data_IF_605426393267
#
_entry.id   IF_605426393267
#
_cell.length_a   1.000
_cell.length_b   1.000
_cell.length_c   1.000
_cell.angle_alpha   90.00
_cell.angle_beta   90.00
_cell.angle_gamma   90.00
#
_symmetry.space_group_name_H-M   'P 1'
#
loop_
_entity.id
_entity.type
_entity.pdbx_description
1 polymer ?
#
# COMPACT_ATOMS: atom_id res chain seq x y z
N UNK A 1 -28.20 -35.09 -15.38
CA UNK A 1 -27.77 -34.03 -14.51
C UNK A 1 -26.39 -34.06 -13.84
N UNK A 2 -26.05 -33.04 -13.67
CA UNK A 2 -24.54 -32.48 -13.50
C UNK A 2 -24.16 -32.79 -11.69
N UNK A 3 -22.74 -33.07 -11.40
CA UNK A 3 -23.15 -33.56 -10.27
C UNK A 3 -22.52 -32.58 -9.24
N UNK A 4 -23.07 -32.61 -7.99
CA UNK A 4 -23.42 -31.24 -7.28
C UNK A 4 -21.77 -30.27 -7.01
N UNK A 5 -20.24 -31.17 -7.64
CA UNK A 5 -19.16 -31.05 -6.99
C UNK A 5 -18.48 -29.93 -8.53
N UNK A 6 -19.20 -30.03 -9.38
CA UNK A 6 -18.92 -28.98 -10.46
C UNK A 6 -19.58 -27.93 -10.95
N UNK A 7 -20.46 -27.47 -9.71
CA UNK A 7 -21.21 -26.08 -9.76
C UNK A 7 -20.31 -25.27 -9.48
N UNK A 8 -19.94 -24.31 -10.28
CA UNK A 8 -19.06 -22.94 -9.79
C UNK A 8 -17.50 -23.82 -10.42
N UNK A 9 -17.11 -24.83 -11.25
CA UNK A 9 -15.78 -25.07 -11.63
C UNK A 9 -15.59 -25.05 -13.13
N UNK A 10 -16.67 -24.44 -13.45
CA UNK A 10 -16.58 -24.33 -15.05
C UNK A 10 -15.91 -23.15 -15.15
N UNK A 11 -14.11 -23.25 -15.82
CA UNK A 11 -13.83 -21.79 -15.84
C UNK A 11 -14.08 -20.93 -17.10
N UNK A 12 -14.87 -21.62 -18.45
CA UNK A 12 -15.73 -21.32 -19.32
C UNK A 12 -16.98 -20.61 -19.17
N UNK A 13 -17.41 -20.73 -18.14
CA UNK A 13 -19.15 -20.96 -18.22
C UNK A 13 -19.24 -19.48 -18.43
N UNK A 14 -18.15 -18.57 -17.87
CA UNK A 14 -19.11 -16.99 -18.32
C UNK A 14 -18.91 -16.82 -19.56
N UNK A 15 -18.03 -17.38 -20.35
CA UNK A 15 -17.39 -17.48 -22.01
C UNK A 15 -18.68 -17.83 -22.62
N UNK A 16 -19.31 -19.20 -22.22
CA UNK A 16 -20.31 -19.85 -22.73
C UNK A 16 -21.54 -18.92 -22.83
N UNK A 17 -21.94 -18.31 -21.29
CA UNK A 17 -23.18 -17.79 -21.17
C UNK A 17 -23.24 -16.17 -21.88
N UNK A 18 -22.08 -15.80 -22.36
CA UNK A 18 -21.93 -14.33 -22.44
C UNK A 18 -21.67 -14.54 -24.46
N UNK A 19 -21.37 -15.73 -24.86
CA UNK A 19 -21.87 -16.38 -26.37
C UNK A 19 -22.96 -16.32 -26.69
N UNK A 20 -23.86 -16.63 -25.71
CA UNK A 20 -25.43 -17.38 -25.80
C UNK A 20 -26.18 -15.82 -26.07
N UNK A 21 -25.75 -15.22 -24.93
CA UNK A 21 -26.09 -12.90 -24.91
C UNK A 21 -26.21 -12.72 -26.50
N UNK A 22 -24.77 -12.85 -26.94
CA UNK A 22 -24.47 -12.38 -27.88
C UNK A 22 -24.87 -12.50 -29.11
N UNK A 23 -25.10 -14.43 -29.09
CA UNK A 23 -25.97 -14.61 -30.24
C UNK A 23 -27.45 -14.88 -30.31
N UNK A 24 -28.06 -14.33 -28.77
CA UNK A 24 -29.63 -13.65 -29.41
C UNK A 24 -29.70 -12.01 -29.45
N UNK A 25 -28.49 -11.36 -29.54
CA UNK A 25 -28.38 -10.22 -30.15
C UNK A 25 -27.41 -10.18 -31.32
N UNK A 26 -28.04 -11.04 -32.13
CA UNK A 26 -27.37 -11.23 -33.74
C UNK A 26 -25.62 -10.43 -33.11
N UNK A 27 -25.31 -10.39 -32.56
CA UNK A 27 -23.81 -10.12 -32.80
C UNK A 27 -22.66 -11.36 -33.24
N UNK A 28 -21.54 -11.00 -33.30
CA UNK A 28 -20.66 -11.91 -34.19
C UNK A 28 -20.56 -12.31 -32.52
N UNK A 29 -19.95 -13.96 -32.51
CA UNK A 29 -19.26 -15.03 -31.21
C UNK A 29 -18.30 -14.65 -31.28
N UNK A 30 -17.92 -14.99 -29.70
CA UNK A 30 -16.17 -14.54 -29.50
C UNK A 30 -15.25 -16.14 -30.24
N UNK A 31 -14.31 -15.37 -31.29
CA UNK A 31 -13.85 -16.25 -31.65
C UNK A 31 -13.06 -17.04 -31.06
N UNK A 32 -11.71 -16.25 -30.49
CA UNK A 32 -10.86 -16.62 -28.94
C UNK A 32 -11.39 -16.44 -27.56
N UNK A 33 -11.77 -17.39 -27.20
CA UNK A 33 -12.25 -17.56 -25.76
C UNK A 33 -10.63 -17.45 -24.93
N UNK A 34 -9.86 -17.75 -25.12
CA UNK A 34 -8.73 -17.63 -23.99
C UNK A 34 -7.65 -15.92 -24.43
N UNK A 35 -7.57 -15.50 -24.93
CA UNK A 35 -7.93 -14.06 -25.58
C UNK A 35 -9.13 -12.71 -25.14
N UNK A 36 -10.46 -13.54 -24.46
CA UNK A 36 -11.20 -12.79 -23.98
C UNK A 36 -10.91 -12.90 -22.47
N UNK A 37 -10.67 -13.78 -21.92
CA UNK A 37 -10.09 -14.31 -20.26
C UNK A 37 -9.27 -13.33 -19.76
N UNK A 38 -8.31 -13.55 -20.43
CA UNK A 38 -6.79 -12.78 -20.42
C UNK A 38 -7.02 -11.29 -20.21
N UNK A 39 -7.50 -10.45 -21.51
CA UNK A 39 -7.97 -9.56 -21.51
C UNK A 39 -9.15 -8.98 -19.86
N UNK A 40 -10.11 -9.89 -19.66
CA UNK A 40 -10.88 -9.82 -18.17
C UNK A 40 -9.43 -10.00 -17.71
N UNK A 41 -9.20 -11.10 -17.45
CA UNK A 41 -8.03 -10.95 -16.28
C UNK A 41 -7.26 -9.58 -15.90
N UNK A 42 -6.54 -9.22 -17.20
CA UNK A 42 -5.90 -7.92 -16.64
C UNK A 42 -6.16 -6.91 -16.57
N UNK A 43 -8.08 -6.43 -17.07
CA UNK A 43 -8.73 -5.63 -16.74
C UNK A 43 -9.38 -5.95 -14.74
N UNK A 44 -9.40 -7.10 -14.75
CA UNK A 44 -9.85 -7.30 -13.26
C UNK A 44 -9.15 -7.11 -11.95
N UNK A 45 -7.37 -6.81 -12.38
CA UNK A 45 -6.03 -7.39 -11.58
C UNK A 45 -5.78 -6.00 -11.32
N UNK A 46 -6.09 -5.22 -12.69
CA UNK A 46 -5.99 -3.70 -12.51
C UNK A 46 -6.41 -2.89 -11.11
N UNK A 47 -7.94 -3.69 -10.48
CA UNK A 47 -8.59 -2.80 -9.61
C UNK A 47 -7.99 -2.89 -8.21
N UNK A 48 -7.33 -4.55 -8.02
CA UNK A 48 -6.41 -4.90 -6.88
C UNK A 48 -5.26 -3.69 -7.21
N UNK A 49 -4.61 -3.49 -7.78
CA UNK A 49 -3.35 -2.97 -7.83
C UNK A 49 -3.42 -1.36 -7.67
N UNK A 50 -4.36 -1.19 -8.17
CA UNK A 50 -5.27 0.78 -8.32
C UNK A 50 -5.77 0.68 -6.69
N UNK A 51 -6.09 -0.23 -5.73
CA UNK A 51 -6.48 -0.09 -4.33
C UNK A 51 -5.20 -0.04 -3.53
N UNK A 52 -4.33 -1.04 -4.05
CA UNK A 52 -2.68 -1.01 -3.18
C UNK A 52 -2.09 0.13 -3.47
N UNK A 53 -2.16 0.77 -4.65
CA UNK A 53 -1.27 2.04 -4.98
C UNK A 53 -2.42 3.43 -4.14
N UNK A 54 -3.70 3.10 -4.22
CA UNK A 54 -3.96 4.45 -3.20
C UNK A 54 -4.08 4.21 -1.72
N UNK A 55 -4.24 3.35 -1.64
CA UNK A 55 -4.05 2.83 0.02
C UNK A 55 -2.61 3.17 0.38
N UNK A 56 -1.60 3.07 -0.78
CA UNK A 56 -0.02 3.85 -0.14
C UNK A 56 0.16 5.44 -0.46
N UNK A 57 -0.57 5.75 -1.53
CA UNK A 57 -0.86 7.26 -1.61
C UNK A 57 -1.54 7.86 -0.17
N UNK A 58 -2.88 7.57 0.02
CA UNK A 58 -3.57 7.73 1.50
C UNK A 58 -2.51 7.79 2.78
N UNK A 59 -1.75 6.61 2.76
CA UNK A 59 -0.83 6.20 4.07
C UNK A 59 0.27 7.69 4.01
N UNK A 60 1.03 8.16 2.53
CA UNK A 60 2.15 8.74 2.44
C UNK A 60 1.34 10.62 2.58
N UNK A 61 -0.20 10.68 2.39
CA UNK A 61 -0.43 11.86 2.72
C UNK A 61 -0.90 12.54 3.92
N UNK A 62 -0.77 11.46 4.98
CA UNK A 62 -1.22 11.47 6.03
C UNK A 62 -0.09 11.62 6.77
N UNK A 63 1.06 11.46 6.56
CA UNK A 63 2.31 11.51 6.84
C UNK A 63 2.57 12.83 5.94
N UNK A 64 2.11 14.20 5.70
CA UNK A 64 2.23 15.13 4.68
C UNK A 64 2.88 14.92 2.86
N UNK A 65 3.69 14.01 2.76
CA UNK A 65 3.96 13.37 1.67
C UNK A 65 2.85 14.67 0.55
N UNK A 66 3.46 14.89 -0.49
CA UNK A 66 2.65 15.40 -1.31
C UNK A 66 2.26 14.31 -2.83
N UNK A 67 1.20 14.30 -2.59
CA UNK A 67 0.55 13.26 -3.47
C UNK A 67 -0.22 13.16 -4.54
N UNK A 68 -0.22 14.68 -5.10
CA UNK A 68 -1.28 15.54 -6.16
C UNK A 68 -0.76 15.05 -7.35
N UNK A 69 0.35 14.89 -7.67
CA UNK A 69 0.88 14.81 -9.12
C UNK A 69 0.38 13.22 -9.14
N UNK A 70 0.37 12.45 -7.78
CA UNK A 70 0.55 10.64 -8.43
C UNK A 70 -0.88 10.66 -8.43
N UNK A 71 -1.94 11.26 -7.68
CA UNK A 71 -3.28 11.17 -8.21
C UNK A 71 -3.79 11.56 -9.00
N UNK A 72 -3.51 12.26 -10.02
CA UNK A 72 -3.63 12.96 -10.90
C UNK A 72 -2.93 12.01 -11.66
N UNK A 73 -2.00 11.26 -12.15
CA UNK A 73 -1.64 10.55 -13.24
C UNK A 73 -2.44 8.63 -13.26
N UNK A 74 -2.85 8.65 -11.68
CA UNK A 74 -4.02 7.35 -11.53
C UNK A 74 -5.18 7.54 -12.10
N UNK A 75 -5.73 9.23 -12.09
CA UNK A 75 -6.51 9.36 -12.74
C UNK A 75 -6.69 9.49 -14.21
N UNK A 76 -5.62 9.50 -14.66
CA UNK A 76 -5.24 9.39 -16.22
C UNK A 76 -5.46 7.88 -16.62
N UNK A 77 -4.82 6.95 -16.36
CA UNK A 77 -5.03 5.42 -15.85
C UNK A 77 -6.59 4.90 -15.79
N UNK A 78 -7.40 5.59 -15.15
CA UNK A 78 -8.88 5.10 -15.45
C UNK A 78 -9.05 5.52 -16.65
N UNK A 79 -8.90 6.89 -17.33
CA UNK A 79 -9.08 6.89 -18.78
C UNK A 79 -8.87 5.89 -19.89
N UNK A 80 -7.23 5.74 -19.57
CA UNK A 80 -7.05 4.34 -20.47
C UNK A 80 -7.53 2.97 -20.24
N UNK A 81 -7.88 2.75 -18.93
CA UNK A 81 -8.60 1.18 -18.78
C UNK A 81 -10.17 1.81 -19.18
N UNK A 82 -10.84 2.68 -19.00
CA UNK A 82 -12.34 2.78 -19.93
C UNK A 82 -12.35 3.18 -21.24
N UNK A 83 -11.31 3.26 -21.64
CA UNK A 83 -10.91 3.33 -23.23
C UNK A 83 -10.67 2.00 -23.66
N UNK A 84 -9.92 0.74 -22.85
CA UNK A 84 -9.70 -0.51 -23.27
C UNK A 84 -11.13 -1.34 -22.76
N UNK A 85 -11.88 -0.81 -22.16
CA UNK A 85 -13.75 -1.83 -21.94
C UNK A 85 -13.61 -1.26 -23.21
N UNK A 86 -13.83 0.05 -24.09
CA UNK A 86 -14.47 -0.11 -25.36
C UNK A 86 -13.97 -0.91 -26.09
N UNK A 87 -12.72 -1.29 -26.34
CA UNK A 87 -12.22 -1.96 -27.17
C UNK A 87 -12.34 -3.37 -26.98
N UNK A 88 -12.24 -4.32 -25.36
CA UNK A 88 -13.19 -5.09 -24.68
C UNK A 88 -14.67 -5.19 -25.18
N UNK A 89 -15.51 -4.79 -25.37
CA UNK A 89 -16.81 -4.33 -25.83
C UNK A 89 -16.81 -5.01 -27.47
N UNK A 90 -16.27 -4.32 -28.14
CA UNK A 90 -15.81 -4.21 -29.53
C UNK A 90 -15.36 -6.11 -30.25
N UNK A 91 -14.92 -6.58 -28.91
CA UNK A 91 -14.13 -8.15 -28.95
C UNK A 91 -12.14 -7.56 -30.04
N UNK A 92 -12.18 -5.90 -29.61
CA UNK A 92 -10.65 -6.19 -30.21
C UNK A 92 -10.14 -6.35 -28.72
N UNK A 93 -9.56 -7.74 -28.69
CA UNK A 93 -8.71 -8.07 -27.55
C UNK A 93 -7.50 -8.02 -27.61
N UNK A 94 -6.56 -7.75 -28.75
CA UNK A 94 -5.48 -7.09 -29.10
C UNK A 94 -4.83 -5.98 -28.65
N UNK A 95 -5.87 -5.20 -28.91
CA UNK A 95 -5.93 -3.69 -28.25
C UNK A 95 -6.18 -3.39 -26.88
N UNK A 96 -6.66 -4.12 -26.26
CA UNK A 96 -6.92 -4.50 -24.33
C UNK A 96 -5.81 -4.93 -24.29
N UNK A 97 -5.25 -6.03 -24.64
CA UNK A 97 -4.06 -6.44 -24.10
C UNK A 97 -2.89 -5.03 -24.14
N UNK A 98 -2.44 -4.83 -25.56
CA UNK A 98 -1.91 -4.01 -25.81
C UNK A 98 -1.75 -2.61 -24.28
N UNK A 99 -3.17 -2.19 -24.39
CA UNK A 99 -3.46 -0.54 -23.52
C UNK A 99 -3.17 -1.27 -22.01
N UNK A 100 -3.50 -2.38 -21.54
CA UNK A 100 -3.24 -2.89 -20.37
C UNK A 100 -2.10 -2.98 -19.92
N UNK A 101 -1.09 -3.73 -20.84
CA UNK A 101 0.39 -3.67 -20.53
C UNK A 101 1.04 -2.53 -20.08
N UNK A 102 0.44 -1.16 -20.93
CA UNK A 102 0.51 0.06 -20.65
C UNK A 102 0.54 0.60 -19.25
N UNK A 103 -1.18 0.53 -18.83
CA UNK A 103 -1.73 0.65 -17.78
C UNK A 103 -0.73 0.29 -16.37
N UNK A 104 -0.22 -1.14 -16.74
CA UNK A 104 0.43 -1.73 -15.87
C UNK A 104 2.06 -1.48 -15.70
N UNK A 105 2.54 -0.90 -16.69
CA UNK A 105 3.74 -0.22 -16.25
C UNK A 105 4.22 0.92 -15.49
N UNK A 106 2.87 1.93 -15.74
CA UNK A 106 2.93 3.09 -15.60
C UNK A 106 2.35 3.00 -14.02
N UNK A 107 1.32 2.37 -13.41
CA UNK A 107 0.79 1.61 -12.50
C UNK A 107 2.19 1.19 -10.91
N UNK A 108 2.93 0.49 -12.14
CA UNK A 108 4.17 -0.34 -11.18
C UNK A 108 5.32 1.15 -11.03
N UNK A 109 5.15 2.14 -11.68
CA UNK A 109 6.13 3.30 -11.72
C UNK A 109 5.38 4.16 -10.58
N UNK A 110 3.94 4.28 -10.46
CA UNK A 110 3.77 5.25 -9.44
C UNK A 110 3.72 4.46 -8.10
N UNK A 111 3.62 3.06 -8.19
CA UNK A 111 3.90 2.40 -6.94
C UNK A 111 5.01 2.36 -6.63
N UNK A 112 6.04 2.40 -7.13
CA UNK A 112 7.38 3.25 -6.57
C UNK A 112 7.76 4.07 -6.31
N UNK A 113 7.22 5.08 -6.92
CA UNK A 113 7.14 6.23 -6.43
C UNK A 113 6.68 6.72 -4.84
N UNK A 114 5.31 5.55 -4.56
CA UNK A 114 4.80 6.16 -3.85
C UNK A 114 5.34 5.07 -3.02
N UNK A 115 6.50 3.96 -3.33
CA UNK A 115 7.39 3.22 -1.95
C UNK A 115 8.48 4.46 -1.60
N UNK A 116 9.14 4.95 -2.69
CA UNK A 116 9.79 5.92 -2.35
C UNK A 116 9.51 6.97 -0.97
N UNK A 117 7.92 7.57 -1.30
CA UNK A 117 7.66 8.68 -0.28
C UNK A 117 7.79 7.79 0.84
N UNK A 118 7.08 6.60 1.20
CA UNK A 118 6.81 5.78 2.05
C UNK A 118 8.41 5.75 3.11
N UNK A 119 9.17 5.51 2.37
CA UNK A 119 10.59 5.35 3.16
C UNK A 119 11.08 6.31 3.68
N UNK A 120 11.07 7.36 2.94
CA UNK A 120 11.43 9.18 3.27
C UNK A 120 10.64 9.58 4.52
N UNK A 121 9.57 8.78 4.70
CA UNK A 121 8.39 9.38 6.03
C UNK A 121 9.08 8.38 7.12
N UNK A 122 9.15 6.97 6.86
CA UNK A 122 8.93 6.23 7.73
C UNK A 122 10.71 6.81 8.79
N UNK A 123 11.75 7.01 7.76
CA UNK A 123 12.81 7.50 7.71
C UNK A 123 12.69 8.50 9.39
N UNK A 124 11.86 9.87 9.17
CA UNK A 124 11.60 10.71 9.93
C UNK A 124 10.89 10.50 11.32
N UNK A 125 9.80 9.18 11.41
CA UNK A 125 9.32 8.95 12.35
C UNK A 125 10.63 8.14 13.11
N UNK A 126 11.31 7.38 12.42
CA UNK A 126 12.44 6.79 13.10
C UNK A 126 13.04 7.75 13.89
N UNK A 127 13.42 8.46 13.47
CA UNK A 127 14.68 9.76 14.06
C UNK A 127 13.45 10.10 14.99
N UNK A 128 12.43 10.59 14.96
CA UNK A 128 11.54 11.39 16.40
C UNK A 128 11.32 10.22 17.25
N UNK A 129 11.78 8.67 17.23
CA UNK A 129 11.16 7.58 17.68
C UNK A 129 12.92 7.90 18.62
N UNK A 130 14.43 7.78 18.01
CA UNK A 130 15.52 7.98 18.58
C UNK A 130 15.46 9.29 19.02
N UNK A 131 15.20 10.71 19.02
CA UNK A 131 14.77 11.67 19.51
C UNK A 131 14.11 11.51 20.97
N UNK A 132 12.93 10.27 20.93
CA UNK A 132 12.46 10.66 22.27
C UNK A 132 12.90 9.77 23.22
N UNK A 133 13.39 8.34 22.57
CA UNK A 133 14.48 7.47 23.83
C UNK A 133 15.55 8.25 24.16
N UNK A 134 16.39 8.72 23.40
CA UNK A 134 17.68 9.49 23.91
C UNK A 134 17.25 10.76 24.52
N UNK A 135 15.83 11.27 24.56
CA UNK A 135 15.60 13.01 25.26
C UNK A 135 15.26 12.14 27.00
N UNK A 136 14.22 10.49 27.06
CA UNK A 136 14.00 9.99 27.91
C UNK A 136 15.29 9.94 29.00
N UNK A 137 16.05 9.20 28.19
CA UNK A 137 17.35 8.30 28.76
C UNK A 137 18.16 9.76 29.61
N UNK A 138 18.36 11.03 28.43
CA UNK A 138 19.20 11.67 29.38
C UNK A 138 18.60 12.31 30.64
N UNK A 139 17.44 12.44 30.60
CA UNK A 139 16.68 13.16 31.51
C UNK A 139 16.59 12.17 32.48
N UNK A 140 16.15 10.93 32.71
CA UNK A 140 16.32 9.85 33.48
C UNK A 140 17.77 9.84 34.49
N UNK A 141 18.72 10.12 33.41
CA UNK A 141 20.03 9.95 34.05
C UNK A 141 20.68 11.13 35.00
N UNK A 142 19.82 12.37 34.48
CA UNK A 142 20.16 13.82 34.97
C UNK A 142 19.41 13.66 36.59
N UNK A 143 18.19 13.35 36.62
CA UNK A 143 17.64 13.29 37.34
C UNK A 143 18.41 12.37 38.61
N UNK A 144 18.67 11.16 38.02
CA UNK A 144 19.42 9.79 39.05
C UNK A 144 20.27 10.72 39.68
N UNK A 145 21.49 11.05 38.59
CA UNK A 145 22.62 11.85 38.64
C UNK A 145 22.22 12.92 40.37
N UNK A 146 21.22 14.17 40.09
CA UNK A 146 20.66 14.75 40.69
C UNK A 146 20.99 14.52 41.93
N UNK A 147 20.14 13.26 42.24
CA UNK A 147 19.25 12.70 43.71
C UNK A 147 20.50 11.67 44.18
N UNK A 148 21.86 11.52 43.41
CA UNK A 148 22.70 10.90 44.17
C UNK A 148 23.99 12.24 44.57
N UNK A 149 24.00 13.23 44.02
CA UNK A 149 24.79 14.06 44.32
C UNK A 149 24.28 15.00 45.47
N UNK A 150 22.63 15.01 45.63
CA UNK A 150 22.14 16.06 46.39
C UNK A 150 22.11 14.54 48.01
N UNK A 151 21.80 13.41 48.14
CA UNK A 151 21.95 12.23 48.76
C UNK A 151 23.71 12.24 49.24
N UNK A 152 24.69 12.42 48.63
CA UNK A 152 26.30 12.44 48.84
C UNK A 152 26.39 14.06 49.84
N UNK A 153 26.17 15.13 49.68
CA UNK A 153 25.61 16.04 50.48
C UNK A 153 25.43 16.32 51.74
N UNK A 154 23.93 15.47 51.80
CA UNK A 154 23.38 15.82 52.99
C UNK A 154 24.12 14.03 54.15
N UNK A 155 25.04 13.40 53.55
CA UNK A 155 25.50 12.46 54.26
C UNK A 155 26.38 13.44 55.40
N UNK A 156 26.41 13.66 56.30
CA UNK A 156 26.60 14.81 57.44
C UNK A 156 28.01 13.49 57.66
N UNK A 157 28.90 14.19 57.95
CA UNK A 157 30.36 13.18 58.46
C UNK A 157 29.79 13.38 60.29
N UNK A 158 29.61 11.66 60.26
CA UNK A 158 29.27 11.62 61.58
C UNK A 158 30.36 12.30 62.34
N UNK A 159 29.75 13.26 63.41
CA UNK A 159 31.03 13.82 64.70
C UNK A 159 31.28 13.13 65.04
N UNK A 160 32.81 12.67 65.64
CA UNK A 160 33.69 12.19 66.31
C UNK A 160 33.58 12.91 67.83
N UNK A 161 32.39 12.86 68.61
CA UNK A 161 32.26 13.19 69.74
C UNK A 161 33.45 13.40 70.81
N UNK A 162 34.31 14.89 71.18
CA UNK A 162 35.78 14.49 71.84
C UNK A 162 35.17 14.13 72.96
N UNK A 163 35.30 12.91 73.40
CA UNK A 163 35.41 12.19 75.04
C UNK A 163 36.18 12.84 75.65
N UNK A 164 36.26 14.32 76.01
CA UNK A 164 36.87 14.74 77.54
C UNK A 164 36.59 14.00 78.66
N UNK A 165 37.93 13.19 79.25
CA UNK A 165 38.06 12.55 80.45
C UNK A 165 39.27 12.84 81.13
N UNK A 166 38.53 13.38 82.32
CA UNK A 166 39.83 13.73 83.70
C UNK A 166 40.68 12.95 84.11
#
# INVERSE_FOLDING_TARGET
GIAPESRGKNPYGIDLVTNLILHSLDRPLIGDVLSRREARGRISSFMAEKLLVISMLEWADLFGANTMSLSQSLLDLDSSVSEAVGFYLEQDYDSVMGIMDRVRLTINEIGQRAVGLKDAALFWVFLLEWLAVTATSMITGVVLWTLMVRRRMYRNVGTTRIDMLE
#
